data_IF_289044465572
#
_entry.id   IF_289044465572
#
_cell.length_a   1.000
_cell.length_b   1.000
_cell.length_c   1.000
_cell.angle_alpha   90.00
_cell.angle_beta   90.00
_cell.angle_gamma   90.00
#
_symmetry.space_group_name_H-M   'P 1'
#
loop_
_entity.id
_entity.type
_entity.pdbx_description
1 polymer ?
#
# COMPACT_ATOMS: atom_id res chain seq x y z
N UNK A 1 -5.64 -18.87 -3.39
CA UNK A 1 -5.20 -18.08 -4.48
C UNK A 1 -4.26 -17.19 -3.95
N UNK A 2 -2.64 -17.39 -4.29
CA UNK A 2 -1.83 -16.61 -3.77
C UNK A 2 -1.91 -15.19 -4.14
N UNK A 3 -2.16 -14.36 -3.00
CA UNK A 3 -2.34 -13.15 -2.99
C UNK A 3 -1.03 -12.68 -3.14
N UNK A 4 -0.85 -11.70 -4.22
CA UNK A 4 0.03 -12.12 -5.31
C UNK A 4 0.46 -10.53 -4.75
N UNK A 5 1.61 -10.32 -3.86
CA UNK A 5 2.43 -9.13 -3.51
C UNK A 5 3.44 -8.72 -4.45
N UNK A 6 3.13 -7.07 -4.62
CA UNK A 6 3.89 -6.14 -5.64
C UNK A 6 5.15 -5.25 -4.36
N UNK A 7 6.36 -4.74 -4.44
CA UNK A 7 7.28 -4.50 -3.66
C UNK A 7 7.21 -2.93 -4.45
N UNK A 8 6.97 -1.68 -3.51
CA UNK A 8 6.94 -0.19 -4.11
C UNK A 8 7.96 0.62 -3.20
N UNK A 9 8.75 0.80 -3.61
CA UNK A 9 9.85 1.70 -2.96
C UNK A 9 9.09 3.48 -3.42
N UNK A 10 9.12 3.78 -1.77
CA UNK A 10 8.88 4.97 -1.11
C UNK A 10 10.08 6.12 -0.92
N UNK A 11 11.13 6.45 -1.30
CA UNK A 11 12.13 7.50 -0.87
C UNK A 11 13.20 5.90 0.00
N UNK A 12 13.01 6.15 1.02
CA UNK A 12 13.81 4.91 1.87
C UNK A 12 13.53 3.39 2.22
N UNK A 13 11.48 3.66 2.00
CA UNK A 13 11.20 2.83 2.14
C UNK A 13 10.78 1.50 1.57
N UNK A 14 10.35 0.55 1.74
CA UNK A 14 10.05 -0.32 0.56
C UNK A 14 8.30 -0.99 1.20
N UNK A 15 7.40 -0.72 0.57
CA UNK A 15 5.71 -0.57 0.73
C UNK A 15 5.42 -2.10 0.29
N UNK A 16 5.02 -3.31 0.67
CA UNK A 16 4.21 -4.25 0.14
C UNK A 16 3.02 -4.21 0.03
N UNK A 17 2.54 -4.01 -0.72
CA UNK A 17 1.02 -4.10 -1.07
C UNK A 17 0.39 -5.30 -2.04
N UNK A 18 -0.41 -5.70 -2.04
CA UNK A 18 -1.39 -6.58 -2.80
C UNK A 18 -1.44 -6.15 -4.06
N UNK A 19 -1.75 -7.20 -5.33
CA UNK A 19 -1.61 -6.80 -6.54
C UNK A 19 -3.18 -6.44 -6.91
N UNK A 20 -4.25 -6.46 -5.85
CA UNK A 20 -5.38 -5.81 -6.35
C UNK A 20 -5.90 -4.76 -5.22
N UNK A 21 -4.90 -3.70 -4.51
CA UNK A 21 -4.58 -2.88 -4.39
C UNK A 21 -4.91 -1.32 -5.11
N UNK A 22 -5.90 -1.43 -4.71
CA UNK A 22 -6.57 0.23 -5.73
C UNK A 22 -6.18 1.23 -5.48
N UNK A 23 -5.97 2.41 -5.77
CA UNK A 23 -5.92 3.82 -5.29
C UNK A 23 -6.66 4.25 -4.17
N UNK A 24 -8.24 3.72 -4.54
CA UNK A 24 -8.86 4.34 -3.22
C UNK A 24 -8.68 3.11 -1.98
N UNK A 25 -8.07 2.47 -2.14
CA UNK A 25 -7.46 1.80 -0.90
C UNK A 25 -6.65 2.15 -0.53
N UNK A 26 -5.24 2.58 -1.27
CA UNK A 26 -4.20 3.15 -0.86
C UNK A 26 -4.41 4.82 -0.39
N UNK A 27 -5.47 5.66 -0.76
CA UNK A 27 -5.95 6.88 0.12
C UNK A 27 -6.87 6.73 0.73
N UNK A 28 -7.09 5.61 1.00
CA UNK A 28 -7.77 5.50 2.76
C UNK A 28 -7.04 5.03 3.79
N UNK A 29 -5.37 4.48 3.52
CA UNK A 29 -4.47 4.19 4.43
C UNK A 29 -3.61 5.23 4.63
N UNK A 30 -3.22 5.83 3.88
CA UNK A 30 -2.47 7.20 3.68
C UNK A 30 -2.95 8.33 4.56
N UNK A 31 -4.77 8.08 4.78
CA UNK A 31 -5.58 8.93 5.50
C UNK A 31 -5.10 8.49 6.48
N UNK A 32 -5.64 7.20 7.11
CA UNK A 32 -5.58 6.70 8.66
C UNK A 32 -4.06 7.13 9.24
N UNK A 33 -3.32 6.33 8.77
CA UNK A 33 -2.24 7.00 8.79
C UNK A 33 -1.62 8.55 9.55
N UNK A 34 -1.83 9.34 8.85
CA UNK A 34 -1.44 10.65 8.66
C UNK A 34 -2.59 11.02 10.36
N UNK A 35 -3.74 10.43 10.49
CA UNK A 35 -4.20 11.18 11.45
C UNK A 35 -4.49 10.38 12.88
N UNK A 36 -2.96 9.89 12.94
CA UNK A 36 -2.96 8.91 14.32
C UNK A 36 -1.40 10.07 14.92
#
# INVERSE_FOLDING_TARGET
MSDAVIEIAVGEMVVRAGVDVDEAHLQRVIRAVRSA
#
